data_IF_080226697386
#
_entry.id   IF_080226697386
#
_cell.length_a   1.000
_cell.length_b   1.000
_cell.length_c   1.000
_cell.angle_alpha   90.00
_cell.angle_beta   90.00
_cell.angle_gamma   90.00
#
_symmetry.space_group_name_H-M   'P 1'
#
loop_
_entity.id
_entity.type
_entity.pdbx_description
1 polymer ?
#
# COMPACT_ATOMS: atom_id res chain seq x y z
N UNK A 1 -48.58 -62.91 -23.33
CA UNK A 1 -47.88 -62.37 -21.82
C UNK A 1 -46.39 -61.87 -22.37
N UNK A 2 -46.12 -60.91 -22.58
CA UNK A 2 -45.22 -60.12 -23.03
C UNK A 2 -44.97 -59.70 -21.79
N UNK A 3 -44.00 -59.80 -20.80
CA UNK A 3 -43.96 -58.93 -20.14
C UNK A 3 -42.46 -58.28 -20.11
N UNK A 4 -42.94 -57.17 -21.02
CA UNK A 4 -41.91 -56.00 -21.56
C UNK A 4 -41.41 -55.40 -20.22
N UNK A 5 -39.99 -55.71 -20.04
CA UNK A 5 -39.25 -55.25 -19.04
C UNK A 5 -38.83 -54.16 -19.46
N UNK A 6 -39.62 -52.66 -19.20
CA UNK A 6 -39.07 -51.70 -18.98
C UNK A 6 -37.76 -51.53 -18.13
N UNK A 7 -37.02 -51.89 -18.72
CA UNK A 7 -35.40 -51.50 -18.49
C UNK A 7 -35.39 -50.25 -18.44
N UNK A 8 -35.68 -49.26 -16.96
CA UNK A 8 -35.83 -47.83 -17.00
C UNK A 8 -34.67 -47.63 -16.91
N UNK A 9 -33.85 -47.40 -18.04
CA UNK A 9 -32.04 -46.75 -17.99
C UNK A 9 -32.60 -45.71 -17.13
N UNK A 10 -32.49 -45.23 -15.69
CA UNK A 10 -31.78 -44.45 -15.57
C UNK A 10 -30.52 -43.76 -15.35
N UNK A 11 -30.57 -43.24 -17.10
CA UNK A 11 -29.43 -42.18 -17.62
C UNK A 11 -29.10 -41.28 -16.51
N UNK A 12 -28.71 -41.61 -14.93
CA UNK A 12 -28.27 -40.11 -14.16
C UNK A 12 -27.42 -39.47 -14.92
N UNK A 13 -28.03 -38.37 -15.55
CA UNK A 13 -26.96 -37.70 -16.25
C UNK A 13 -26.79 -36.82 -15.06
N UNK A 14 -25.14 -36.97 -14.89
CA UNK A 14 -24.91 -35.95 -13.39
C UNK A 14 -24.27 -34.95 -14.59
N UNK A 15 -25.28 -33.99 -14.51
CA UNK A 15 -24.92 -32.61 -14.73
C UNK A 15 -23.91 -32.10 -13.80
N UNK A 16 -22.50 -32.52 -14.60
CA UNK A 16 -21.30 -31.97 -13.77
C UNK A 16 -21.62 -30.35 -14.41
N UNK A 17 -22.11 -29.66 -13.27
CA UNK A 17 -21.93 -28.24 -13.41
C UNK A 17 -20.41 -27.65 -12.89
N UNK A 18 -19.84 -27.42 -14.31
CA UNK A 18 -18.59 -27.61 -14.21
C UNK A 18 -19.05 -25.39 -13.64
N UNK A 19 -18.77 -25.14 -12.42
CA UNK A 19 -19.08 -23.71 -12.12
C UNK A 19 -17.33 -23.56 -12.47
N UNK A 20 -17.77 -22.99 -13.53
CA UNK A 20 -16.54 -21.90 -13.72
C UNK A 20 -16.45 -21.02 -12.98
N UNK A 21 -15.52 -21.11 -12.35
CA UNK A 21 -15.39 -19.44 -11.81
C UNK A 21 -15.09 -18.72 -13.03
N UNK A 22 -15.48 -18.11 -13.10
CA UNK A 22 -15.23 -16.78 -13.69
C UNK A 22 -14.50 -15.82 -13.11
N UNK A 23 -13.20 -16.01 -13.40
CA UNK A 23 -12.10 -14.99 -12.83
C UNK A 23 -12.53 -13.81 -13.33
N UNK A 24 -13.72 -13.03 -12.17
CA UNK A 24 -13.55 -11.84 -12.65
C UNK A 24 -12.74 -10.73 -13.02
N UNK A 25 -12.09 -10.89 -13.95
CA UNK A 25 -11.22 -9.57 -14.53
C UNK A 25 -11.46 -7.90 -14.89
N UNK A 26 -12.47 -7.66 -13.52
CA UNK A 26 -12.80 -6.71 -13.11
C UNK A 26 -11.20 -6.14 -12.61
N UNK A 27 -10.24 -5.96 -13.28
CA UNK A 27 -9.42 -4.95 -12.58
C UNK A 27 -9.64 -4.00 -11.15
N UNK A 28 -10.18 -4.71 -10.23
CA UNK A 28 -9.65 -3.63 -9.13
C UNK A 28 -8.69 -3.06 -9.06
N UNK A 29 -9.00 -1.80 -8.77
CA UNK A 29 -7.81 -1.18 -8.82
C UNK A 29 -7.78 -0.90 -6.82
N UNK A 30 -6.85 -2.09 -6.41
CA UNK A 30 -6.79 -2.14 -5.17
C UNK A 30 -5.70 -1.10 -4.69
N UNK A 31 -6.77 0.24 -3.84
CA UNK A 31 -5.62 1.16 -3.51
C UNK A 31 -5.46 0.39 -2.56
N UNK A 32 -3.57 0.21 -2.16
CA UNK A 32 -2.63 0.22 -1.22
C UNK A 32 -2.46 1.26 -0.56
N UNK A 33 -2.75 1.04 1.26
CA UNK A 33 -2.25 2.56 1.68
C UNK A 33 -0.80 2.69 1.90
N UNK A 34 -0.02 3.95 1.85
CA UNK A 34 1.18 3.73 2.50
C UNK A 34 1.26 3.64 3.62
N UNK A 35 2.06 3.31 4.52
CA UNK A 35 2.27 3.21 5.84
C UNK A 35 3.52 3.36 6.03
N UNK A 36 4.04 4.07 7.43
CA UNK A 36 5.50 4.66 8.18
C UNK A 36 5.93 3.18 9.29
N UNK A 37 7.16 3.14 9.22
CA UNK A 37 7.18 2.06 10.08
C UNK A 37 8.72 2.70 10.68
N UNK A 38 9.52 2.17 11.91
CA UNK A 38 10.77 2.93 12.35
C UNK A 38 11.23 1.67 12.93
N UNK A 39 13.02 1.70 12.28
CA UNK A 39 13.84 0.84 12.43
C UNK A 39 15.19 2.02 13.24
N UNK A 40 15.39 2.10 14.04
CA UNK A 40 16.20 2.76 13.97
C UNK A 40 17.17 2.01 15.46
N UNK A 41 18.31 0.84 14.32
CA UNK A 41 19.57 0.41 14.67
C UNK A 41 20.62 0.84 15.35
N UNK A 42 21.00 2.33 15.32
CA UNK A 42 22.28 2.44 16.33
C UNK A 42 21.73 4.03 16.19
N UNK A 43 22.08 4.59 17.25
CA UNK A 43 22.05 5.86 17.84
C UNK A 43 23.23 6.45 17.55
N UNK A 44 23.08 7.89 16.71
CA UNK A 44 24.21 8.24 16.63
C UNK A 44 23.53 9.97 16.55
N UNK A 45 24.58 10.51 17.78
CA UNK A 45 25.42 11.40 17.87
C UNK A 45 24.15 12.26 17.85
N UNK A 46 24.50 13.09 19.72
CA UNK A 46 23.59 14.26 20.04
C UNK A 46 22.53 14.33 20.13
N UNK A 47 21.84 13.70 21.43
CA UNK A 47 20.64 13.48 21.52
C UNK A 47 19.82 12.50 21.00
N UNK A 48 20.13 11.60 21.46
CA UNK A 48 19.70 9.70 20.84
C UNK A 48 18.26 9.75 20.54
N UNK A 49 18.09 9.92 18.97
CA UNK A 49 16.72 9.73 18.69
C UNK A 49 17.05 7.94 18.30
N UNK A 50 16.02 7.52 19.27
CA UNK A 50 15.90 6.07 18.87
C UNK A 50 14.23 5.27 18.62
N UNK A 51 14.07 4.22 19.00
CA UNK A 51 12.55 3.95 18.43
C UNK A 51 11.64 4.14 19.26
N UNK A 52 12.35 4.72 20.50
CA UNK A 52 11.46 5.09 22.17
C UNK A 52 10.91 6.46 21.98
N UNK A 53 11.76 7.03 21.87
CA UNK A 53 11.66 8.38 21.92
C UNK A 53 11.44 9.06 19.95
N UNK A 54 11.34 8.73 19.39
CA UNK A 54 11.15 9.14 18.16
C UNK A 54 9.72 9.13 18.14
N UNK A 55 9.04 9.77 17.60
CA UNK A 55 7.40 10.10 17.95
C UNK A 55 6.98 10.46 16.89
N UNK A 56 7.66 11.45 15.84
CA UNK A 56 6.86 12.02 14.83
C UNK A 56 7.88 12.62 13.84
N UNK A 57 7.96 12.36 12.93
CA UNK A 57 8.55 12.87 11.31
C UNK A 57 7.60 13.73 10.69
N UNK A 58 8.46 14.46 9.49
CA UNK A 58 8.08 15.83 8.66
C UNK A 58 8.45 14.40 7.39
N UNK A 59 7.22 14.72 6.36
CA UNK A 59 7.74 13.96 5.10
C UNK A 59 7.34 14.41 3.82
N UNK A 60 8.40 14.67 3.05
CA UNK A 60 8.16 15.16 1.85
C UNK A 60 7.76 13.96 0.78
N UNK A 61 6.98 14.22 -0.42
CA UNK A 61 7.09 13.26 -1.28
C UNK A 61 6.43 13.28 -2.58
N UNK A 62 7.50 12.92 -3.77
CA UNK A 62 7.58 13.81 -4.87
C UNK A 62 6.59 12.33 -5.85
N UNK A 63 5.65 12.33 -6.69
CA UNK A 63 5.09 11.29 -7.86
C UNK A 63 6.19 11.98 -9.05
N UNK A 64 6.46 11.26 -9.20
CA UNK A 64 6.73 11.36 -10.85
C UNK A 64 6.51 9.57 -11.53
N UNK A 65 6.56 10.29 -13.08
CA UNK A 65 6.14 9.74 -14.25
C UNK A 65 7.63 8.79 -15.11
N UNK A 66 8.47 8.11 -13.93
CA UNK A 66 9.55 8.13 -14.34
C UNK A 66 10.73 8.00 -13.45
N UNK A 67 11.78 8.24 -13.83
CA UNK A 67 13.17 7.82 -12.23
C UNK A 67 13.00 9.97 -12.21
N UNK A 68 13.01 9.72 -10.52
CA UNK A 68 13.40 10.95 -9.38
C UNK A 68 14.84 12.08 -10.19
N UNK A 69 14.38 13.08 -10.25
CA UNK A 69 15.46 14.06 -10.37
C UNK A 69 15.13 15.17 -9.75
N UNK A 70 16.52 15.57 -8.87
CA UNK A 70 15.96 16.58 -7.83
C UNK A 70 16.27 17.46 -7.85
N UNK A 71 16.55 17.98 -9.88
CA UNK A 71 16.56 19.39 -10.19
C UNK A 71 15.18 19.99 -10.50
N UNK A 72 14.47 19.12 -10.93
CA UNK A 72 13.16 19.28 -11.32
C UNK A 72 11.53 18.75 -10.71
N UNK A 73 12.14 17.46 -9.77
CA UNK A 73 10.79 17.07 -8.88
C UNK A 73 10.77 17.98 -7.74
N UNK A 74 9.49 18.12 -7.20
CA UNK A 74 9.19 18.55 -6.47
C UNK A 74 8.40 17.88 -5.58
N UNK A 75 7.78 18.14 -4.49
CA UNK A 75 7.10 17.41 -3.52
C UNK A 75 5.80 17.96 -3.62
N UNK A 76 5.06 16.79 -5.00
CA UNK A 76 3.78 17.37 -5.09
C UNK A 76 3.09 16.36 -4.50
N UNK A 77 3.20 15.36 -4.23
CA UNK A 77 2.68 14.18 -3.48
C UNK A 77 2.09 14.21 -2.07
N UNK A 78 3.74 14.70 -0.97
CA UNK A 78 3.03 14.75 0.48
C UNK A 78 3.79 16.09 0.42
N UNK A 79 3.81 16.92 0.98
CA UNK A 79 4.49 18.07 1.04
C UNK A 79 4.34 18.77 3.07
N UNK A 80 5.56 18.37 3.87
CA UNK A 80 5.76 18.75 4.91
C UNK A 80 4.76 18.00 5.83
N UNK A 81 4.31 16.79 5.24
CA UNK A 81 3.12 15.72 5.70
C UNK A 81 3.79 15.08 7.57
N UNK A 82 3.05 15.45 8.52
CA UNK A 82 3.02 14.86 10.01
C UNK A 82 2.98 13.97 10.34
N UNK A 83 3.57 13.05 10.41
CA UNK A 83 3.56 11.34 10.36
C UNK A 83 3.58 11.00 11.99
N UNK A 84 2.59 11.09 12.65
CA UNK A 84 3.17 10.52 14.40
C UNK A 84 2.96 9.00 14.59
N UNK A 85 3.40 8.98 15.69
CA UNK A 85 3.38 7.81 16.27
C UNK A 85 2.26 7.58 17.44
N UNK A 86 1.11 6.78 17.41
CA UNK A 86 -0.18 7.03 18.19
C UNK A 86 -0.32 5.35 18.56
N UNK A 87 -0.64 5.44 19.53
CA UNK A 87 -0.47 3.64 20.57
C UNK A 87 0.22 2.71 19.90
N UNK A 88 1.72 3.30 19.23
CA UNK A 88 2.62 2.33 18.76
C UNK A 88 2.54 2.19 17.08
N UNK A 89 1.50 2.77 16.42
CA UNK A 89 1.23 2.89 15.14
C UNK A 89 1.66 4.37 14.61
N UNK A 90 2.53 4.47 13.31
CA UNK A 90 2.31 5.87 12.53
C UNK A 90 1.18 6.13 11.79
N UNK A 91 0.72 7.16 11.93
CA UNK A 91 -0.76 7.47 11.56
C UNK A 91 0.04 9.31 10.97
N UNK A 92 -1.03 9.33 9.67
CA UNK A 92 -1.15 10.04 8.85
C UNK A 92 -2.32 10.53 8.87
N UNK A 93 -2.81 12.02 8.08
CA UNK A 93 -4.15 12.64 7.25
C UNK A 93 -3.90 13.80 6.42
N UNK A 94 -4.66 13.52 5.59
CA UNK A 94 -4.81 12.60 4.38
C UNK A 94 -4.06 11.56 4.37
N UNK A 95 -5.05 10.44 4.26
CA UNK A 95 -4.41 8.79 3.83
C UNK A 95 -3.84 9.00 2.50
N UNK A 96 -2.54 8.57 2.07
CA UNK A 96 -2.41 8.75 0.56
C UNK A 96 -2.00 7.17 0.13
N UNK A 97 -2.33 6.61 -1.02
CA UNK A 97 -1.89 5.35 -1.54
C UNK A 97 -1.14 4.99 -2.44
N UNK A 98 -0.34 3.85 -2.34
CA UNK A 98 0.33 3.62 -3.74
C UNK A 98 -0.13 4.00 -5.40
N UNK A 99 0.48 4.64 -6.31
CA UNK A 99 -0.16 4.53 -7.50
C UNK A 99 -0.41 3.27 -8.18
N UNK A 100 -1.30 2.70 -8.41
CA UNK A 100 -1.96 1.48 -9.34
C UNK A 100 -1.17 2.15 -11.02
N UNK A 101 -0.42 2.61 -11.64
CA UNK A 101 0.22 2.64 -12.83
C UNK A 101 1.79 2.17 -12.36
N UNK A 102 2.50 1.08 -13.15
CA UNK A 102 3.30 0.78 -12.81
C UNK A 102 5.12 1.80 -13.26
N UNK A 103 4.64 2.98 -13.87
CA UNK A 103 5.36 3.65 -14.28
C UNK A 103 5.49 4.68 -13.63
N UNK A 104 4.92 4.74 -12.72
CA UNK A 104 4.54 6.07 -11.08
C UNK A 104 5.39 5.31 -10.46
N UNK A 105 6.51 6.61 -9.85
CA UNK A 105 7.28 6.26 -8.56
C UNK A 105 7.13 7.39 -7.85
N UNK A 106 7.01 6.98 -6.62
CA UNK A 106 7.10 7.72 -5.49
C UNK A 106 8.74 7.55 -4.84
N UNK A 107 9.17 9.24 -4.47
CA UNK A 107 10.02 9.26 -3.76
C UNK A 107 9.93 10.02 -2.24
N UNK A 108 10.29 9.45 -1.36
CA UNK A 108 10.05 9.89 0.07
C UNK A 108 11.69 10.75 0.31
N UNK A 109 11.07 11.60 1.20
CA UNK A 109 11.77 12.35 1.98
C UNK A 109 12.04 12.62 3.51
N UNK A 110 12.43 12.11 4.13
CA UNK A 110 12.08 12.13 6.06
C UNK A 110 12.71 12.63 6.27
N UNK A 111 12.48 13.93 7.78
CA UNK A 111 13.32 13.90 8.55
C UNK A 111 12.33 13.92 10.15
N UNK A 112 13.67 14.13 11.11
CA UNK A 112 12.79 14.00 12.63
C UNK A 112 13.83 15.13 13.51
N UNK A 113 13.04 15.87 14.14
CA UNK A 113 11.95 15.48 14.58
C UNK A 113 11.34 16.72 13.88
N UNK A 114 10.00 16.31 13.65
CA UNK A 114 9.04 17.35 12.68
C UNK A 114 8.81 18.89 12.71
N UNK A 115 9.24 19.16 13.93
CA UNK A 115 9.51 20.87 14.15
C UNK A 115 10.60 20.99 13.71
N UNK A 116 11.72 20.52 13.13
CA UNK A 116 13.03 21.03 12.71
C UNK A 116 12.96 22.03 12.72
N UNK A 117 13.45 22.71 12.27
CA UNK A 117 13.72 24.61 11.72
C UNK A 117 14.63 24.33 10.55
N UNK A 118 14.45 25.13 9.01
CA UNK A 118 15.37 25.12 8.57
C UNK A 118 15.13 24.41 7.41
N UNK A 119 14.11 23.22 7.47
CA UNK A 119 13.95 21.81 6.40
C UNK A 119 13.54 22.33 5.47
N UNK A 120 13.68 22.39 4.53
CA UNK A 120 12.81 22.82 3.16
C UNK A 120 13.10 21.58 2.47
N UNK A 121 11.83 21.29 0.97
CA UNK A 121 12.29 19.92 0.23
C UNK A 121 13.77 20.86 -0.92
#
# INVERSE_FOLDING_TARGET
MRRLRKILFFIILSAWTLTSCEKDTGTETVNVPIGFSNNVTTATRAGDINNDNLTSIGVFASLTHGNFDATVSTPNFMYNQLVEKKNGTWQYTPLKYWPNNDSDKISFFAYAPDNATGVTP
#
